data_IF_979762943006
#
_entry.id   IF_979762943006
#
_cell.length_a   1.000
_cell.length_b   1.000
_cell.length_c   1.000
_cell.angle_alpha   90.00
_cell.angle_beta   90.00
_cell.angle_gamma   90.00
#
_symmetry.space_group_name_H-M   'P 1'
#
loop_
_entity.id
_entity.type
_entity.pdbx_description
1 polymer ?
#
# COMPACT_ATOMS: atom_id res chain seq x y z
N UNK A 1 -14.16 9.91 -13.24
CA UNK A 1 -14.08 9.47 -12.07
C UNK A 1 -13.19 10.57 -11.32
N UNK A 2 -14.37 10.81 -9.42
CA UNK A 2 -13.71 11.78 -8.68
C UNK A 2 -12.01 11.12 -8.24
N UNK A 3 -11.21 11.61 -8.58
CA UNK A 3 -9.86 11.87 -7.76
C UNK A 3 -10.15 11.55 -6.14
N UNK A 4 -11.03 11.83 -5.29
CA UNK A 4 -11.41 11.47 -3.89
C UNK A 4 -11.50 10.22 -3.76
N UNK A 5 -12.94 9.97 -4.93
CA UNK A 5 -13.28 8.12 -5.12
C UNK A 5 -11.79 7.39 -4.94
N UNK A 6 -11.27 7.64 -6.42
CA UNK A 6 -10.10 6.61 -6.20
C UNK A 6 -9.36 6.77 -5.06
N UNK A 7 -8.83 7.59 -4.19
CA UNK A 7 -7.82 7.66 -2.93
C UNK A 7 -8.35 7.49 -2.04
N UNK A 8 -9.63 7.25 -1.85
CA UNK A 8 -10.45 6.43 -0.73
C UNK A 8 -10.67 5.22 -1.22
N UNK A 9 -10.66 4.83 -2.37
CA UNK A 9 -10.43 3.31 -2.58
C UNK A 9 -8.81 2.53 -2.67
N UNK A 10 -8.49 3.35 -2.89
CA UNK A 10 -6.89 2.88 -2.78
C UNK A 10 -6.65 3.15 -1.11
N UNK A 11 -7.16 3.51 -0.09
CA UNK A 11 -6.84 3.74 1.43
C UNK A 11 -7.74 2.28 1.63
N UNK A 12 -8.70 2.11 1.06
CA UNK A 12 -9.73 0.97 1.62
C UNK A 12 -8.98 -0.09 1.62
N UNK A 13 -8.31 -0.31 0.21
CA UNK A 13 -7.47 -1.57 -0.75
C UNK A 13 -6.18 -1.77 0.39
N UNK A 14 -5.43 -0.61 0.94
CA UNK A 14 -4.38 -0.50 1.23
C UNK A 14 -4.66 -1.25 3.12
N UNK A 15 -5.63 -0.39 3.38
CA UNK A 15 -6.28 -1.36 4.75
C UNK A 15 -6.46 -2.38 4.76
N UNK A 16 -7.61 -2.93 3.39
CA UNK A 16 -7.29 -4.45 3.69
C UNK A 16 -5.90 -5.22 3.67
N UNK A 17 -5.22 -4.82 2.77
CA UNK A 17 -3.72 -5.66 2.57
C UNK A 17 -3.15 -5.75 3.86
N UNK A 18 -3.23 -4.69 4.90
CA UNK A 18 -2.42 -4.37 5.93
C UNK A 18 -3.24 -5.26 6.81
N UNK A 19 -4.37 -5.38 6.96
CA UNK A 19 -5.22 -6.29 7.72
C UNK A 19 -4.99 -7.78 7.43
N UNK A 20 -5.09 -8.56 6.23
CA UNK A 20 -4.21 -9.80 5.84
C UNK A 20 -2.67 -9.81 6.86
N UNK A 21 -2.31 -8.92 6.43
CA UNK A 21 -0.50 -8.85 7.01
C UNK A 21 -0.40 -9.24 8.19
N UNK A 22 -2.06 -8.45 9.10
CA UNK A 22 -1.82 -8.43 10.46
C UNK A 22 -2.70 -9.91 11.02
N UNK A 23 -3.44 -10.22 10.20
CA UNK A 23 -4.36 -11.81 10.32
C UNK A 23 -3.20 -12.78 10.32
N UNK A 24 -2.37 -12.76 9.26
CA UNK A 24 -1.38 -13.90 8.90
C UNK A 24 -0.22 -13.74 9.99
N UNK A 25 0.20 -12.97 10.61
CA UNK A 25 0.82 -13.04 12.10
C UNK A 25 0.18 -13.59 12.86
N UNK A 26 -0.69 -12.46 13.30
CA UNK A 26 -1.48 -13.12 14.53
C UNK A 26 -2.11 -14.79 14.25
N UNK A 27 -2.14 -15.05 13.14
CA UNK A 27 -2.49 -16.24 13.44
C UNK A 27 -1.50 -17.64 13.31
N UNK A 28 -0.13 -17.28 13.08
CA UNK A 28 1.10 -18.04 12.93
C UNK A 28 0.96 -19.26 12.39
N UNK A 29 2.13 -19.98 12.69
CA UNK A 29 1.78 -21.36 11.33
C UNK A 29 0.92 -22.48 11.95
N UNK A 30 -0.16 -22.20 12.89
CA UNK A 30 -1.12 -22.95 13.59
C UNK A 30 -2.22 -23.58 12.46
N UNK A 31 -2.05 -22.89 11.73
CA UNK A 31 -3.01 -22.79 10.50
C UNK A 31 -2.62 -24.04 9.16
N UNK A 32 -3.43 -24.39 8.84
CA UNK A 32 -2.66 -25.92 7.25
C UNK A 32 -2.51 -24.45 6.34
N UNK A 33 -1.00 -25.16 6.12
CA UNK A 33 -0.22 -24.62 4.77
C UNK A 33 -0.90 -23.71 3.46
N UNK A 34 -1.90 -24.44 3.28
CA UNK A 34 -2.77 -23.88 1.91
C UNK A 34 -3.53 -22.61 2.26
N UNK A 35 -4.23 -22.99 3.90
CA UNK A 35 -4.99 -21.38 4.33
C UNK A 35 -4.03 -20.24 4.26
N UNK A 36 -2.91 -20.25 5.11
CA UNK A 36 -2.00 -19.20 5.04
C UNK A 36 -1.01 -18.96 3.50
N UNK A 37 -1.03 -19.88 2.74
CA UNK A 37 -0.94 -19.37 1.22
C UNK A 37 -1.92 -18.67 0.65
N UNK A 38 -2.60 -19.09 0.87
CA UNK A 38 -4.64 -18.28 0.15
C UNK A 38 -4.18 -16.82 0.54
N UNK A 39 -4.39 -16.67 1.73
CA UNK A 39 -4.28 -15.41 2.59
C UNK A 39 -3.17 -14.47 1.91
N UNK A 40 -1.35 -15.09 2.04
CA UNK A 40 -0.43 -14.43 1.32
C UNK A 40 -0.80 -13.86 -0.04
N UNK A 41 -1.28 -14.87 -1.03
CA UNK A 41 -1.40 -14.78 -2.00
C UNK A 41 -2.66 -13.62 -2.47
N UNK A 42 -3.57 -13.73 -1.62
CA UNK A 42 -4.50 -12.29 -1.30
C UNK A 42 -4.11 -10.82 -0.66
N UNK A 43 -3.01 -11.05 0.04
CA UNK A 43 -2.34 -9.70 0.30
C UNK A 43 -1.47 -9.37 -0.78
N UNK A 44 -0.65 -10.16 -1.43
CA UNK A 44 0.24 -9.71 -2.69
C UNK A 44 -0.74 -9.18 -3.85
N UNK A 45 -1.70 -9.45 -4.18
CA UNK A 45 -2.88 -9.51 -5.09
C UNK A 45 -3.31 -8.19 -4.81
N UNK A 46 -3.02 -7.58 -3.03
CA UNK A 46 -3.92 -6.66 -3.05
C UNK A 46 -2.48 -5.35 -2.86
N UNK A 47 -1.48 -5.57 -2.95
CA UNK A 47 -0.13 -4.42 -3.15
C UNK A 47 0.33 -4.42 -4.07
N UNK A 48 -0.43 -5.56 -5.31
CA UNK A 48 0.18 -5.48 -6.58
C UNK A 48 -0.54 -4.29 -7.46
N UNK A 49 -2.43 -3.92 -6.63
CA UNK A 49 -3.10 -3.82 -7.70
C UNK A 49 -2.82 -1.90 -7.01
N UNK A 50 -2.66 -1.99 -5.85
CA UNK A 50 -1.83 -0.62 -5.45
C UNK A 50 -0.99 -0.26 -5.66
N UNK A 51 0.28 -1.26 -6.35
CA UNK A 51 1.39 -0.60 -6.57
C UNK A 51 1.36 -0.06 -8.30
N UNK A 52 -0.13 -0.92 -9.10
CA UNK A 52 -0.73 -0.03 -10.35
C UNK A 52 -1.23 0.91 -10.26
N UNK A 53 -2.05 0.99 -9.20
CA UNK A 53 -2.83 2.17 -9.69
C UNK A 53 -1.62 3.56 -9.10
N UNK A 54 -0.64 3.35 -8.37
CA UNK A 54 -0.18 4.32 -7.85
C UNK A 54 0.60 4.68 -9.09
N UNK A 55 1.56 3.43 -9.86
CA UNK A 55 2.07 3.63 -10.96
C UNK A 55 1.39 4.56 -12.15
N UNK A 56 -0.33 4.19 -12.73
CA UNK A 56 -0.53 5.25 -13.28
C UNK A 56 -0.82 6.25 -12.95
N UNK A 57 -1.43 6.66 -11.47
CA UNK A 57 -1.58 7.85 -11.08
C UNK A 57 -0.47 8.82 -10.73
N UNK A 58 0.65 8.06 -10.91
CA UNK A 58 1.94 9.40 -11.29
C UNK A 58 1.96 9.62 -12.96
N UNK A 59 1.84 9.13 -13.81
CA UNK A 59 1.78 8.83 -15.19
C UNK A 59 0.46 10.15 -15.38
N UNK A 60 -0.79 9.84 -14.82
CA UNK A 60 -1.99 10.61 -15.18
C UNK A 60 -1.28 12.18 -14.62
N UNK A 61 -0.73 12.36 -13.57
CA UNK A 61 -0.41 13.73 -12.91
C UNK A 61 -1.30 13.78 -11.74
N UNK A 62 -2.05 12.89 -11.18
CA UNK A 62 -2.83 13.00 -10.38
C UNK A 62 -1.75 12.71 -9.10
N UNK A 63 -0.68 11.99 -8.89
CA UNK A 63 -0.02 11.79 -7.52
C UNK A 63 1.46 12.35 -7.96
N UNK A 64 1.99 12.23 -7.00
CA UNK A 64 3.74 13.16 -7.02
C UNK A 64 4.36 12.29 -6.02
N UNK A 65 5.64 12.55 -7.07
CA UNK A 65 6.78 11.61 -5.96
C UNK A 65 7.10 12.41 -5.20
N UNK A 66 7.34 12.35 -3.76
CA UNK A 66 7.87 13.14 -2.91
C UNK A 66 8.93 12.76 -2.52
N UNK A 67 9.42 12.06 -2.19
CA UNK A 67 11.08 11.30 -2.16
C UNK A 67 10.87 9.56 -1.13
N UNK A 68 11.80 9.68 -0.47
CA UNK A 68 12.31 8.10 -0.21
C UNK A 68 12.50 7.96 1.55
N UNK A 69 11.83 6.82 2.11
CA UNK A 69 11.82 6.88 3.19
C UNK A 69 12.42 5.32 2.98
N UNK A 70 13.40 4.96 4.45
CA UNK A 70 14.11 4.19 4.63
C UNK A 70 13.47 3.15 5.98
N UNK A 71 12.86 1.92 5.43
CA UNK A 71 12.83 0.97 6.78
C UNK A 71 14.03 -0.08 7.37
N UNK A 72 14.95 0.29 8.07
CA UNK A 72 16.02 -0.28 8.47
C UNK A 72 15.35 -1.85 9.10
N UNK A 73 15.51 -3.00 8.77
CA UNK A 73 15.39 -4.26 9.20
C UNK A 73 16.24 -4.55 10.24
N UNK A 74 15.64 -5.54 11.29
CA UNK A 74 16.74 -6.24 12.38
C UNK A 74 18.31 -6.94 11.95
N UNK A 75 18.07 -7.37 10.15
CA UNK A 75 18.75 -7.83 9.37
C UNK A 75 20.00 -7.63 9.10
N UNK A 76 20.06 -5.80 9.39
CA UNK A 76 20.72 -4.68 8.90
C UNK A 76 20.45 -4.99 7.32
N UNK A 77 19.24 -5.42 6.53
CA UNK A 77 18.97 -4.62 5.33
C UNK A 77 17.51 -3.89 5.45
N UNK A 78 18.40 -2.80 4.59
CA UNK A 78 17.49 -1.63 4.33
C UNK A 78 16.17 -1.52 3.06
N UNK A 79 15.10 -1.72 3.49
CA UNK A 79 14.40 -1.35 2.51
C UNK A 79 13.72 -0.08 1.95
N UNK A 80 14.13 0.55 0.83
CA UNK A 80 13.51 1.70 0.33
C UNK A 80 12.00 1.35 -0.09
N UNK A 81 11.26 2.57 -0.25
CA UNK A 81 10.17 2.79 0.56
C UNK A 81 9.61 4.40 -0.41
N UNK A 82 9.46 4.43 -1.46
CA UNK A 82 8.68 6.05 -2.37
C UNK A 82 8.03 6.72 -1.55
N UNK A 83 7.70 7.47 -1.01
CA UNK A 83 6.54 8.23 -0.43
C UNK A 83 5.65 9.07 -1.39
N UNK A 84 4.53 8.49 -1.80
CA UNK A 84 3.36 9.10 -2.83
C UNK A 84 2.53 10.04 -2.20
N UNK A 85 2.10 11.38 -2.45
CA UNK A 85 1.67 11.87 -2.15
C UNK A 85 0.25 12.47 -3.26
N UNK A 86 -1.15 12.19 -3.26
CA UNK A 86 -2.42 12.56 -4.13
C UNK A 86 -2.69 14.07 -2.89
N UNK A 87 -3.87 13.99 -3.54
CA UNK A 87 -4.59 15.69 -2.55
C UNK A 87 -4.39 15.40 -1.62
N UNK A 88 -5.44 14.15 -0.93
CA UNK A 88 -6.07 14.53 0.69
C UNK A 88 -5.02 12.87 1.20
N UNK A 89 -4.70 12.16 0.12
CA UNK A 89 -4.09 10.86 1.08
C UNK A 89 -2.78 10.70 0.94
N UNK A 90 -1.80 9.79 1.39
CA UNK A 90 -0.30 9.56 0.93
C UNK A 90 -0.45 7.95 1.34
N UNK A 91 0.79 7.79 0.65
CA UNK A 91 0.95 6.32 0.28
C UNK A 91 2.53 5.91 0.09
N UNK A 92 2.85 4.32 0.42
CA UNK A 92 4.18 4.33 0.34
C UNK A 92 4.14 2.94 -0.47
N UNK A 93 5.03 3.28 -1.34
CA UNK A 93 4.96 1.87 -2.37
C UNK A 93 6.47 1.05 -2.36
N UNK A 94 7.08 0.11 -2.16
CA UNK A 94 8.44 -0.59 -2.28
C UNK A 94 8.75 -0.05 -3.51
N UNK A 95 10.40 0.65 -3.58
CA UNK A 95 11.06 1.22 -4.69
C UNK A 95 12.09 0.07 -5.25
N UNK A 96 12.51 -0.10 -6.83
CA UNK A 96 13.77 -0.52 -6.77
C UNK A 96 14.95 0.14 -6.60
N UNK A 97 16.20 -1.07 -6.49
CA UNK A 97 17.37 0.02 -6.19
C UNK A 97 17.74 1.00 -6.80
N UNK A 98 17.33 0.58 -8.47
CA UNK A 98 17.53 1.65 -9.26
C UNK A 98 16.50 3.10 -9.51
N UNK A 99 15.87 3.19 -8.78
CA UNK A 99 14.80 4.25 -8.62
C UNK A 99 15.19 5.04 -7.81
N UNK A 100 16.24 4.93 -6.84
CA UNK A 100 16.62 4.96 -5.15
C UNK A 100 17.28 6.81 -5.50
N UNK A 101 18.15 6.67 -6.46
CA UNK A 101 19.50 7.60 -7.03
C UNK A 101 19.19 8.90 -6.92
N UNK A 102 18.10 9.14 -7.44
CA UNK A 102 17.27 10.57 -8.03
C UNK A 102 16.87 11.08 -6.79
N UNK A 103 16.01 10.45 -5.75
CA UNK A 103 14.77 11.40 -5.05
C UNK A 103 15.49 11.48 -2.95
N UNK A 104 14.62 12.52 -3.35
CA UNK A 104 15.15 12.97 -1.61
C UNK A 104 14.77 11.78 -0.83
N UNK A 105 15.89 11.97 0.82
CA UNK A 105 15.51 10.86 1.39
C UNK A 105 15.14 11.80 2.39
N UNK A 106 13.94 11.28 2.81
CA UNK A 106 12.67 11.46 3.65
C UNK A 106 13.54 11.63 5.15
N UNK A 107 14.44 10.36 5.49
CA UNK A 107 14.71 9.63 6.57
C UNK A 107 14.00 8.40 6.69
N UNK A 108 13.96 7.72 8.05
CA UNK A 108 13.44 6.47 8.35
C UNK A 108 11.75 6.66 8.68
N UNK A 109 11.23 5.73 8.42
CA UNK A 109 9.83 5.53 8.32
C UNK A 109 9.36 5.12 9.67
N UNK A 110 8.94 5.77 10.18
CA UNK A 110 8.05 5.85 11.81
C UNK A 110 6.66 4.50 11.94
N UNK A 111 7.38 3.58 12.56
CA UNK A 111 6.04 2.34 12.17
C UNK A 111 4.61 2.85 12.93
N UNK A 112 4.05 2.80 12.53
CA UNK A 112 2.11 3.50 12.88
C UNK A 112 1.85 2.32 13.13
N UNK A 113 1.15 1.95 14.55
CA UNK A 113 0.64 0.45 14.48
C UNK A 113 -0.47 0.88 14.02
N UNK A 114 -0.88 -0.79 14.09
CA UNK A 114 -2.51 -0.89 13.35
C UNK A 114 -3.38 -0.72 14.42
N UNK A 115 -3.57 0.99 14.58
CA UNK A 115 -4.77 0.97 15.56
C UNK A 115 -4.92 2.48 15.17
N UNK A 116 -4.48 3.19 14.94
CA UNK A 116 -4.79 4.64 14.67
C UNK A 116 -6.08 4.67 14.12
N UNK A 117 -7.33 4.10 13.96
CA UNK A 117 -8.54 3.93 12.90
C UNK A 117 -9.52 5.43 13.32
N UNK A 118 -8.69 6.05 11.87
CA UNK A 118 -10.58 6.72 11.45
C UNK A 118 -11.43 5.85 11.23
N UNK A 119 -12.64 5.63 11.72
CA UNK A 119 -13.75 4.69 11.36
C UNK A 119 -14.44 4.97 10.12
N UNK A 120 -14.02 5.99 9.39
CA UNK A 120 -14.80 7.09 8.33
C UNK A 120 -14.71 6.25 6.70
N UNK A 121 -14.42 5.23 6.64
CA UNK A 121 -14.57 4.20 5.40
C UNK A 121 -15.79 3.90 4.97
N UNK A 122 -16.66 4.90 3.86
CA UNK A 122 -17.35 5.33 3.05
C UNK A 122 -17.86 4.36 2.35
N UNK A 123 -16.93 2.88 1.87
CA UNK A 123 -17.27 2.32 0.70
C UNK A 123 -16.66 0.56 1.15
N UNK A 124 -17.08 -0.14 0.46
CA UNK A 124 -16.37 -1.82 0.78
C UNK A 124 -15.26 -2.22 0.23
N UNK A 125 -15.03 -3.01 0.82
CA UNK A 125 -13.55 -3.51 0.06
C UNK A 125 -14.07 -3.80 -2.10
N UNK A 126 -15.09 -4.48 -2.24
CA UNK A 126 -15.42 -4.85 -3.25
C UNK A 126 -15.77 -3.42 -4.14
N UNK A 127 -16.53 -2.72 -3.56
CA UNK A 127 -16.35 -1.28 -4.29
C UNK A 127 -15.39 -0.60 -4.67
N UNK A 128 -14.74 -0.79 -3.86
CA UNK A 128 -13.10 -0.32 -3.58
C UNK A 128 -12.47 -1.00 -4.81
N UNK A 129 -12.49 -1.89 -4.97
CA UNK A 129 -12.05 -2.71 -6.06
C UNK A 129 -12.44 -2.62 -7.65
N UNK A 130 -13.65 -2.54 -7.74
CA UNK A 130 -14.66 -2.06 -9.04
C UNK A 130 -13.96 -0.51 -9.48
N UNK A 131 -13.83 0.20 -8.20
CA UNK A 131 -13.53 1.69 -8.95
C UNK A 131 -11.99 1.34 -9.23
N UNK A 132 -10.82 0.85 -8.50
CA UNK A 132 -9.32 0.98 -9.06
C UNK A 132 -9.62 0.42 -10.42
N UNK A 133 -10.28 -1.23 -10.30
CA UNK A 133 -10.77 -1.60 -11.91
C UNK A 133 -10.98 -0.60 -12.80
N UNK A 134 -12.03 0.02 -12.63
CA UNK A 134 -12.49 0.95 -13.83
C UNK A 134 -11.27 2.38 -14.16
N UNK A 135 -10.17 2.38 -13.22
CA UNK A 135 -8.81 3.33 -13.44
C UNK A 135 -7.76 2.77 -14.29
N UNK A 136 -7.73 1.55 -14.21
CA UNK A 136 -6.60 0.85 -14.86
C UNK A 136 -7.13 0.65 -16.42
N UNK A 137 -8.25 0.61 -16.71
CA UNK A 137 -8.83 0.13 -18.07
C UNK A 137 -9.82 1.37 -18.37
#
# INVERSE_FOLDING_TARGET
>A
MNNTDLEEALYVINKAAKRLKHIRYKTGYSKSKCRTDKLFRKQESLYDLKKQIINKALLDGIANKTGIHKLKKSNGEDINFMFVRFTNRTFHIPVEPNECSAMVDLGEMVYRPYGSIDRTNNISTMKAKNILSRYLF
#
